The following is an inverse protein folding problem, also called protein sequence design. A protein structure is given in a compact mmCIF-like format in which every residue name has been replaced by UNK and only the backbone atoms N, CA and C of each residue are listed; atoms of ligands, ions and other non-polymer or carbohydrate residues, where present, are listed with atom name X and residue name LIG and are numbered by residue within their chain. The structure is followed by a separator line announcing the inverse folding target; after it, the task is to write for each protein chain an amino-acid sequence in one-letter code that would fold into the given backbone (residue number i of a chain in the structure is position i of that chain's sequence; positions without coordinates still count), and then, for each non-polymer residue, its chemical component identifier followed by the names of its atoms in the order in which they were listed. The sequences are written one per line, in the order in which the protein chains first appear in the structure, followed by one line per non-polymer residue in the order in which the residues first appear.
data_IF_985890990059
#
_entry.id   IF_985890990059
#
_cell.length_a   1.000
_cell.length_b   1.000
_cell.length_c   1.000
_cell.angle_alpha   90.00
_cell.angle_beta   90.00
_cell.angle_gamma   90.00
#
_symmetry.space_group_name_H-M   'P 1'
#
loop_
_entity.id
_entity.type
_entity.pdbx_description
1 polymer ?
#
# COMPACT_ATOMS: atom_id res chain seq x y z
N UNK A 1 -2.36 -13.16 -10.68
CA UNK A 1 -2.52 -12.44 -9.48
C UNK A 1 -1.62 -12.36 -9.03
N UNK A 2 -0.93 -11.29 -9.10
CA UNK A 2 0.73 -10.54 -8.90
C UNK A 2 0.92 -10.62 -7.03
N UNK A 3 1.82 -10.93 -6.76
CA UNK A 3 2.44 -11.36 -5.42
C UNK A 3 2.40 -9.88 -5.10
N UNK A 4 2.59 -8.66 -5.72
CA UNK A 4 2.60 -7.16 -5.48
C UNK A 4 1.58 -6.88 -4.57
N UNK A 5 0.15 -6.98 -4.97
CA UNK A 5 -0.96 -7.00 -4.87
C UNK A 5 -1.46 -7.40 -3.78
N UNK A 6 -0.93 -8.71 -3.18
CA UNK A 6 -0.81 -9.71 -1.82
C UNK A 6 -0.11 -8.86 -1.26
N UNK A 7 0.97 -8.78 -1.16
CA UNK A 7 1.89 -7.83 0.14
C UNK A 7 1.11 -6.39 0.15
N UNK A 8 0.70 -5.68 -0.93
CA UNK A 8 0.30 -4.35 -0.55
C UNK A 8 -0.73 -4.81 0.24
N UNK A 9 -1.75 -5.30 0.36
CA UNK A 9 -2.46 -5.88 0.79
C UNK A 9 -2.27 -6.11 2.50
N UNK A 10 -1.27 -7.12 2.53
CA UNK A 10 -0.97 -7.65 3.95
C UNK A 10 -0.45 -6.67 4.52
N UNK A 11 0.41 -5.40 4.13
CA UNK A 11 1.14 -4.68 5.00
C UNK A 11 -0.17 -3.55 5.27
N UNK A 12 -1.52 -3.21 4.44
CA UNK A 12 -2.43 -2.40 4.60
C UNK A 12 -3.07 -2.89 5.95
N UNK A 13 -3.53 -4.86 6.16
CA UNK A 13 -4.11 -5.30 7.04
C UNK A 13 -2.94 -4.87 8.38
N UNK A 14 -1.73 -5.33 8.23
CA UNK A 14 -0.24 -5.52 9.51
C UNK A 14 -0.53 -3.86 9.87
N UNK A 15 -0.68 -2.93 9.06
CA UNK A 15 -0.52 -1.27 9.71
C UNK A 15 -2.06 -0.96 10.43
N UNK A 16 -2.89 -1.51 10.10
CA UNK A 16 -4.52 -1.77 10.81
C UNK A 16 -4.20 -2.31 12.07
N UNK A 17 -3.62 -3.42 12.10
CA UNK A 17 -3.93 -4.48 13.41
C UNK A 17 -2.68 -3.97 14.50
N UNK A 18 -1.13 -3.31 13.90
CA UNK A 18 -0.65 -2.54 14.66
C UNK A 18 -1.26 -1.10 14.96
N UNK A 19 -1.58 -0.16 14.75
CA UNK A 19 -2.53 0.66 14.74
C UNK A 19 -3.43 0.75 15.89
N UNK A 20 -4.41 -0.29 15.87
CA UNK A 20 -5.56 -0.69 16.89
C UNK A 20 -4.74 -1.46 18.03
N UNK A 21 -3.57 -1.88 17.84
CA UNK A 21 -3.12 -2.94 18.95
C UNK A 21 -2.48 -1.46 20.09
N UNK A 22 -1.27 -0.67 19.14
CA UNK A 22 -1.17 0.44 19.86
C UNK A 22 -2.13 1.78 20.67
N UNK A 23 -3.20 1.62 19.96
CA UNK A 23 -4.68 2.16 20.61
C UNK A 23 -4.74 1.69 22.20
N UNK A 24 -4.89 0.29 21.91
CA UNK A 24 -5.54 -0.80 23.19
C UNK A 24 -4.51 -0.69 23.77
N UNK A 25 -2.82 -0.67 23.74
CA UNK A 25 -2.10 -1.08 24.54
C UNK A 25 -1.59 0.37 25.18
N UNK A 26 -1.66 1.37 24.30
CA UNK A 26 -1.16 2.75 24.99
C UNK A 26 0.27 3.47 24.17
N UNK A 27 0.47 1.80 23.57
CA UNK A 27 2.05 2.18 22.22
C UNK A 27 1.94 3.19 21.30
N UNK A 28 2.07 4.26 21.25
CA UNK A 28 2.36 5.07 20.70
C UNK A 28 3.54 4.80 19.06
N UNK A 29 4.46 4.17 19.68
CA UNK A 29 5.43 3.75 19.02
C UNK A 29 4.67 2.59 17.68
N UNK A 30 3.87 1.86 18.43
CA UNK A 30 3.30 0.58 17.93
C UNK A 30 1.60 1.01 16.74
N UNK A 31 1.09 2.28 17.29
CA UNK A 31 0.44 3.27 16.66
C UNK A 31 1.50 4.09 15.39
N UNK A 32 1.95 4.60 15.45
CA UNK A 32 2.97 4.92 14.42
C UNK A 32 3.36 4.21 13.42
N UNK A 33 4.07 3.28 13.94
CA UNK A 33 4.24 2.25 12.52
C UNK A 33 2.80 1.62 12.18
N UNK A 34 1.67 1.74 12.75
CA UNK A 34 0.45 1.01 11.99
C UNK A 34 0.41 2.48 11.24
N UNK A 35 -0.05 3.41 11.45
CA UNK A 35 -0.34 4.31 10.72
C UNK A 35 1.21 4.74 9.02
N UNK A 36 2.04 4.48 9.40
CA UNK A 36 3.17 5.04 9.05
C UNK A 36 3.27 4.00 7.16
N UNK A 37 3.22 2.88 8.06
CA UNK A 37 2.86 1.09 7.14
C UNK A 37 1.29 1.44 6.01
N UNK A 38 0.17 2.07 6.51
CA UNK A 38 -0.75 2.44 5.62
C UNK A 38 -0.18 3.35 4.83
N UNK A 39 0.01 5.00 4.81
CA UNK A 39 0.40 5.95 4.30
C UNK A 39 1.52 5.10 3.24
N UNK A 40 2.75 4.64 3.40
CA UNK A 40 3.01 4.24 2.49
C UNK A 40 2.85 3.11 1.82
N UNK A 41 2.16 2.32 2.12
CA UNK A 41 1.21 1.50 1.11
C UNK A 41 0.39 1.67 0.26
N UNK A 42 -0.70 3.10 0.77
CA UNK A 42 -1.12 4.37 -0.25
C UNK A 42 -0.72 4.44 -1.05
N UNK A 43 0.69 5.48 -0.95
CA UNK A 43 1.10 6.22 -1.68
C UNK A 43 2.07 4.93 -2.79
N UNK A 44 2.30 4.02 -2.82
CA UNK A 44 2.87 2.82 -3.17
C UNK A 44 1.50 2.24 -4.17
N UNK A 45 0.65 2.44 -3.97
CA UNK A 45 -0.62 2.05 -4.96
C UNK A 45 -0.89 3.03 -5.43
N UNK A 46 -1.33 4.22 -5.34
CA UNK A 46 -1.25 5.18 -6.26
C UNK A 46 -0.05 5.62 -7.27
N UNK A 47 1.12 5.83 -6.99
CA UNK A 47 2.58 5.26 -8.06
C UNK A 47 2.30 4.73 -8.69
N UNK A 48 1.95 3.52 -8.32
CA UNK A 48 1.54 1.71 -9.29
C UNK A 48 0.39 2.33 -10.58
N UNK A 49 -0.70 2.44 -9.50
CA UNK A 49 -1.72 2.81 -10.36
C UNK A 49 -1.34 3.86 -11.36
N UNK A 50 -0.89 4.96 -11.55
CA UNK A 50 -0.12 6.07 -12.40
C UNK A 50 1.21 5.27 -13.34
N UNK A 51 1.73 4.55 -13.09
CA UNK A 51 2.43 4.07 -13.82
C UNK A 51 1.56 3.09 -14.91
N UNK A 52 0.93 2.32 -13.77
CA UNK A 52 -0.13 1.38 -14.79
C UNK A 52 -0.64 1.87 -16.18
N UNK A 53 -1.37 3.05 -15.82
CA UNK A 53 -1.73 3.65 -16.84
C UNK A 53 -1.73 4.51 -17.87
N UNK A 54 0.04 4.76 -17.43
CA UNK A 54 0.82 5.17 -18.31
C UNK A 54 1.48 4.10 -19.13
N UNK A 55 1.67 3.41 -18.48
CA UNK A 55 2.15 1.69 -19.17
C UNK A 55 1.11 1.09 -19.91
N UNK A 56 0.30 1.23 -19.81
CA UNK A 56 -1.13 0.48 -21.03
C UNK A 56 -0.95 1.29 -21.72
N UNK A 57 -1.50 2.90 -21.52
CA UNK A 57 -1.35 4.22 -22.73
C UNK A 57 -0.51 3.59 -24.08
N UNK A 58 0.99 3.69 -23.14
CA UNK A 58 1.75 2.98 -24.36
C UNK A 58 2.65 2.36 -24.88
N UNK A 59 1.87 1.20 -24.10
CA UNK A 59 1.28 -0.13 -25.03
C UNK A 59 0.41 -0.33 -25.98
N UNK A 60 -0.44 0.28 -25.60
CA UNK A 60 -1.46 0.37 -26.71
C UNK A 60 -1.45 1.41 -27.71
N UNK A 61 -0.19 2.01 -27.81
CA UNK A 61 0.58 2.87 -28.71
C UNK A 61 1.24 2.13 -29.64
N UNK A 62 2.25 1.38 -29.36
CA UNK A 62 3.54 0.30 -29.46
C UNK A 62 2.93 -0.49 -30.40
N UNK A 63 1.83 -1.54 -30.36
CA UNK A 63 1.29 -2.03 -30.54
C UNK A 63 -0.08 -1.57 -32.08
N UNK A 64 0.12 -0.49 -32.62
CA UNK A 64 -0.63 -0.57 -33.81
C UNK A 64 0.35 0.07 -34.65
#
# INVERSE_FOLDING_TARGET
MSEEKFEAKLDQVKGSVKESAGKLTGDKELEAEGKADKVIGKGKELVGAAKDAVKGAINSLKNK
#
